data_IF_425793752547
#
_entry.id   IF_425793752547
#
_cell.length_a   1.000
_cell.length_b   1.000
_cell.length_c   1.000
_cell.angle_alpha   90.00
_cell.angle_beta   90.00
_cell.angle_gamma   90.00
#
_symmetry.space_group_name_H-M   'P 1'
#
loop_
_entity.id
_entity.type
_entity.pdbx_description
1 polymer ?
#
# COMPACT_ATOMS: atom_id res chain seq x y z
N UNK A 1 -26.30 -0.98 6.20
CA UNK A 1 -24.88 -1.59 5.67
C UNK A 1 -24.04 -1.06 5.87
N UNK A 2 -22.96 -1.85 6.76
CA UNK A 2 -21.22 -1.88 6.35
C UNK A 2 -20.50 -2.98 5.91
N UNK A 3 -19.18 -2.39 5.42
CA UNK A 3 -18.64 -3.08 4.46
C UNK A 3 -17.43 -4.04 5.45
N UNK A 4 -17.29 -5.14 5.15
CA UNK A 4 -16.14 -5.86 6.18
C UNK A 4 -14.83 -6.83 5.02
N UNK A 5 -13.70 -6.02 5.64
CA UNK A 5 -12.53 -7.74 4.96
C UNK A 5 -13.20 -8.34 5.13
N UNK A 6 -13.15 -9.84 4.78
CA UNK A 6 -13.33 -11.39 4.87
C UNK A 6 -11.90 -11.62 4.86
N UNK A 7 -11.25 -11.59 4.12
CA UNK A 7 -10.05 -11.96 4.40
C UNK A 7 -8.79 -11.29 3.28
N UNK A 8 -7.54 -11.59 4.05
CA UNK A 8 -6.26 -10.86 3.22
C UNK A 8 -5.42 -11.74 2.70
N UNK A 9 -4.77 -11.55 1.60
CA UNK A 9 -3.53 -12.31 0.78
C UNK A 9 -2.43 -11.36 0.42
N UNK A 10 -1.06 -12.19 0.41
CA UNK A 10 -0.04 -11.18 0.01
C UNK A 10 0.98 -12.27 -1.21
N UNK A 11 1.73 -11.51 -1.69
CA UNK A 11 2.47 -12.18 -2.22
C UNK A 11 3.80 -11.10 -3.16
N UNK A 12 5.20 -11.85 -2.66
CA UNK A 12 6.11 -11.02 -2.43
C UNK A 12 7.05 -11.79 -3.40
N UNK A 13 8.12 -11.03 -4.10
CA UNK A 13 8.87 -12.09 -5.30
C UNK A 13 9.77 -12.69 -4.48
N UNK A 14 10.52 -13.47 -5.01
CA UNK A 14 11.50 -15.05 -4.81
C UNK A 14 13.02 -13.97 -4.19
N UNK A 15 13.52 -13.03 -5.51
CA UNK A 15 14.37 -12.48 -5.85
C UNK A 15 14.74 -11.28 -4.86
N UNK A 16 15.70 -11.14 -4.22
CA UNK A 16 16.12 -10.19 -3.17
C UNK A 16 16.96 -9.40 -2.95
N UNK A 17 17.14 -8.22 -2.87
CA UNK A 17 18.06 -7.70 -3.02
C UNK A 17 18.68 -7.06 -1.45
N UNK A 18 19.54 -7.65 -0.72
CA UNK A 18 19.91 -7.17 0.88
C UNK A 18 20.59 -6.30 0.56
N UNK A 19 20.93 -5.30 1.91
CA UNK A 19 21.86 -4.22 2.18
C UNK A 19 23.02 -4.51 1.93
N UNK A 20 23.72 -5.65 1.87
CA UNK A 20 25.06 -5.84 1.40
C UNK A 20 25.20 -6.07 0.41
N UNK A 21 24.18 -5.92 -0.84
CA UNK A 21 24.27 -6.22 -1.90
C UNK A 21 24.53 -4.89 -2.56
N UNK A 22 23.81 -3.94 -1.37
CA UNK A 22 24.01 -2.46 -2.14
C UNK A 22 25.11 -1.81 -1.36
N UNK A 23 26.15 -2.14 -0.70
CA UNK A 23 27.31 -1.93 -0.17
C UNK A 23 28.56 -2.06 -1.33
N UNK A 24 28.21 -2.76 -2.06
CA UNK A 24 28.89 -3.38 -3.27
C UNK A 24 28.44 -2.08 -4.55
N UNK A 25 27.72 -1.41 -4.55
CA UNK A 25 26.76 -0.72 -5.79
C UNK A 25 26.47 1.09 -5.30
N UNK A 26 26.74 1.08 -3.79
CA UNK A 26 26.49 2.83 -3.72
C UNK A 26 27.16 2.68 -2.61
N UNK A 27 27.65 4.02 -1.98
CA UNK A 27 28.30 4.58 -0.53
C UNK A 27 27.27 4.28 0.75
N UNK A 28 27.24 3.18 1.01
CA UNK A 28 26.30 2.74 2.34
C UNK A 28 26.37 1.52 3.04
N UNK A 29 26.17 1.30 4.47
CA UNK A 29 26.41 0.64 5.35
C UNK A 29 25.02 -0.15 5.49
N UNK A 30 24.83 -1.55 5.87
CA UNK A 30 23.91 -2.30 6.38
C UNK A 30 22.85 -1.52 7.60
N UNK A 31 24.09 -1.42 8.63
CA UNK A 31 23.37 -0.10 9.59
C UNK A 31 23.14 1.27 9.52
N UNK A 32 23.57 1.39 8.34
CA UNK A 32 22.94 2.72 8.62
C UNK A 32 21.86 2.98 7.51
N UNK A 33 21.40 2.22 6.72
CA UNK A 33 19.79 1.64 6.14
C UNK A 33 19.66 1.03 7.17
N UNK A 34 19.38 0.39 8.08
CA UNK A 34 18.48 -0.10 9.00
C UNK A 34 18.17 0.91 9.86
N UNK A 35 19.35 1.54 10.40
CA UNK A 35 18.82 3.12 11.61
C UNK A 35 18.33 3.80 10.90
N UNK A 36 18.22 4.07 9.43
CA UNK A 36 17.38 5.24 8.81
C UNK A 36 15.70 4.62 8.80
N UNK A 37 15.98 3.53 7.77
CA UNK A 37 14.83 3.04 7.41
C UNK A 37 13.79 2.03 7.92
N UNK A 38 14.61 0.91 8.76
CA UNK A 38 14.09 -0.36 9.42
C UNK A 38 14.47 -1.63 8.71
N UNK A 39 14.56 -1.02 7.36
CA UNK A 39 14.85 -2.15 5.70
C UNK A 39 16.02 -2.66 5.63
N UNK A 40 16.27 -4.10 5.80
CA UNK A 40 16.80 -5.17 5.61
C UNK A 40 17.12 -5.65 4.60
N UNK A 41 15.83 -5.81 2.97
CA UNK A 41 15.80 -6.37 2.20
C UNK A 41 14.82 -5.99 1.40
N UNK A 42 14.86 -6.18 0.11
CA UNK A 42 13.86 -5.61 -1.20
C UNK A 42 13.66 -6.77 -1.91
N UNK A 43 12.35 -7.30 -1.79
CA UNK A 43 11.51 -8.32 -2.55
C UNK A 43 11.77 -7.30 -4.11
N UNK A 44 12.06 -8.06 -5.48
CA UNK A 44 12.38 -7.54 -6.78
C UNK A 44 12.00 -8.56 -7.67
N UNK A 45 10.85 -8.12 -8.27
CA UNK A 45 9.81 -8.53 -9.39
C UNK A 45 11.04 -9.57 -10.62
N UNK A 46 10.92 -10.68 -10.86
CA UNK A 46 11.36 -11.16 -12.16
C UNK A 46 11.40 -10.39 -13.40
N UNK A 47 12.25 -10.81 -14.11
CA UNK A 47 12.38 -9.67 -15.62
C UNK A 47 10.74 -10.02 -16.51
N UNK A 48 10.18 -11.10 -16.35
CA UNK A 48 9.02 -11.84 -16.65
C UNK A 48 7.67 -11.44 -16.01
N UNK A 49 8.24 -11.14 -14.84
CA UNK A 49 6.70 -10.92 -14.09
C UNK A 49 6.61 -8.96 -14.21
N UNK A 50 5.22 -8.35 -14.32
CA UNK A 50 4.78 -7.30 -13.75
C UNK A 50 4.07 -6.83 -12.87
N UNK A 51 3.43 -5.48 -12.89
CA UNK A 51 2.61 -5.97 -11.77
C UNK A 51 1.11 -6.49 -11.32
N UNK A 52 0.39 -6.84 -12.79
CA UNK A 52 -0.54 -7.95 -12.78
C UNK A 52 -0.06 -9.14 -12.49
N UNK A 53 1.04 -9.47 -12.65
CA UNK A 53 1.56 -10.92 -11.85
C UNK A 53 1.38 -10.95 -10.63
N UNK A 54 2.02 -10.26 -9.83
CA UNK A 54 2.40 -10.12 -8.93
C UNK A 54 0.85 -9.77 -7.84
N UNK A 55 -0.27 -8.76 -8.69
CA UNK A 55 -1.41 -8.46 -7.62
C UNK A 55 -2.14 -10.09 -8.23
N UNK A 56 -1.96 -10.72 -9.43
CA UNK A 56 -3.13 -12.22 -9.36
C UNK A 56 -2.46 -12.85 -8.55
N UNK A 57 -1.43 -13.00 -8.01
CA UNK A 57 -1.25 -14.42 -6.92
C UNK A 57 -1.39 -13.83 -6.03
N UNK A 58 -1.28 -12.61 -5.39
CA UNK A 58 -1.58 -11.85 -4.17
C UNK A 58 -3.70 -12.14 -3.88
N UNK A 59 -4.31 -11.97 -5.11
CA UNK A 59 -5.70 -12.02 -5.23
C UNK A 59 -6.05 -13.36 -5.47
N UNK A 60 -5.18 -14.15 -5.82
CA UNK A 60 -5.92 -15.81 -5.63
C UNK A 60 -5.56 -16.33 -4.55
N UNK A 61 -4.50 -15.83 -4.00
CA UNK A 61 -4.62 -16.50 -2.29
C UNK A 61 -5.39 -15.83 -1.38
N UNK A 62 -6.21 -14.60 -1.79
CA UNK A 62 -6.90 -13.91 -1.09
C UNK A 62 -8.36 -14.54 -0.93
N UNK A 63 -9.02 -14.84 -1.91
CA UNK A 63 -9.88 -15.65 -2.43
C UNK A 63 -9.82 -16.87 -1.91
N UNK A 64 -9.26 -17.86 -1.82
CA UNK A 64 -9.15 -19.01 -1.44
C UNK A 64 -8.83 -18.71 0.17
N UNK A 65 -8.23 -18.20 0.64
CA UNK A 65 -8.94 -17.95 2.38
C UNK A 65 -10.01 -17.20 2.57
N UNK A 66 -10.95 -16.49 1.74
CA UNK A 66 -12.36 -16.03 1.55
C UNK A 66 -12.86 -17.59 1.81
N UNK A 67 -12.58 -18.60 0.93
CA UNK A 67 -13.31 -19.65 0.77
C UNK A 67 -14.81 -19.01 0.35
N UNK A 68 -14.91 -18.36 -0.73
CA UNK A 68 -16.29 -17.69 -2.09
C UNK A 68 -15.87 -18.84 -3.20
N UNK A 69 -16.35 -18.53 -3.95
CA UNK A 69 -16.64 -18.61 -5.33
C UNK A 69 -16.18 -17.51 -5.97
N UNK A 70 -15.02 -17.45 -6.72
CA UNK A 70 -14.42 -16.05 -7.54
C UNK A 70 -15.65 -15.90 -7.93
N UNK A 71 -16.67 -16.01 -8.54
CA UNK A 71 -17.53 -15.78 -9.43
C UNK A 71 -18.37 -14.76 -8.61
N UNK A 72 -18.65 -14.94 -7.43
CA UNK A 72 -19.06 -14.20 -6.60
C UNK A 72 -18.79 -12.44 -6.76
N UNK A 73 -17.18 -12.45 -6.92
CA UNK A 73 -17.01 -10.85 -7.17
C UNK A 73 -17.42 -9.96 -8.03
N UNK A 74 -18.10 -9.31 -7.79
CA UNK A 74 -18.35 -8.17 -8.68
C UNK A 74 -17.96 -6.89 -9.05
N UNK A 75 -16.88 -6.40 -8.26
CA UNK A 75 -16.21 -5.29 -8.29
C UNK A 75 -14.64 -5.86 -8.15
N UNK A 76 -13.36 -5.08 -9.12
CA UNK A 76 -11.98 -5.22 -8.81
C UNK A 76 -11.34 -3.76 -8.90
N UNK A 77 -10.77 -3.46 -7.76
CA UNK A 77 -9.91 -1.94 -7.57
C UNK A 77 -8.80 -2.27 -7.34
N UNK A 78 -7.99 -1.92 -7.93
CA UNK A 78 -6.65 -1.87 -8.17
C UNK A 78 -5.98 -0.58 -7.90
N UNK A 79 -5.02 -0.70 -6.68
CA UNK A 79 -3.99 0.61 -6.22
C UNK A 79 -2.31 0.17 -6.89
N UNK A 80 -2.27 1.28 -8.09
CA UNK A 80 -0.82 1.12 -8.42
C UNK A 80 -0.26 2.27 -8.98
N UNK A 81 1.06 2.68 -9.28
CA UNK A 81 1.50 3.49 -9.62
C UNK A 81 2.83 3.05 -10.75
N UNK A 82 3.06 1.51 -11.35
CA UNK A 82 3.62 0.86 -11.83
C UNK A 82 2.92 0.24 -12.65
N UNK A 83 1.88 0.42 -13.35
CA UNK A 83 0.94 -0.55 -13.97
C UNK A 83 1.85 -0.93 -15.28
N UNK A 84 1.46 -2.53 -15.90
CA UNK A 84 2.03 -3.07 -16.61
C UNK A 84 2.19 -2.11 -18.12
N UNK A 85 1.13 -1.73 -18.84
CA UNK A 85 0.84 -0.67 -20.12
C UNK A 85 0.14 0.36 -19.44
N UNK A 86 0.20 1.42 -20.02
CA UNK A 86 -0.56 2.60 -19.98
C UNK A 86 -2.17 2.20 -20.16
N UNK A 87 -2.10 1.48 -21.19
CA UNK A 87 -4.13 1.07 -21.47
C UNK A 87 -3.35 -0.35 -21.96
N UNK A 88 -4.67 -1.70 -21.42
CA UNK A 88 -5.36 -1.72 -20.52
C UNK A 88 -5.24 -1.53 -19.10
N UNK A 89 -5.85 -1.14 -17.87
CA UNK A 89 -5.41 -1.20 -16.64
C UNK A 89 -5.26 -2.70 -16.18
N UNK A 90 -4.64 -2.37 -15.04
CA UNK A 90 -4.32 -3.92 -14.05
C UNK A 90 -5.55 -4.37 -13.39
N UNK A 91 -6.78 -3.86 -13.33
CA UNK A 91 -7.75 -4.25 -12.68
C UNK A 91 -8.05 -5.68 -13.79
N UNK A 92 -8.30 -4.98 -15.34
CA UNK A 92 -8.82 -5.39 -16.17
C UNK A 92 -8.01 -6.69 -16.56
N UNK A 93 -6.81 -6.66 -16.58
CA UNK A 93 -5.41 -7.57 -16.65
C UNK A 93 -6.03 -8.82 -15.89
N UNK A 94 -6.00 -8.62 -14.13
CA UNK A 94 -6.44 -9.31 -13.44
C UNK A 94 -7.85 -10.16 -13.48
N UNK A 95 -9.05 -9.36 -13.78
CA UNK A 95 -10.45 -9.95 -14.46
C UNK A 95 -9.72 -11.05 -15.58
N UNK A 96 -9.39 -10.64 -16.26
CA UNK A 96 -8.93 -11.45 -17.17
C UNK A 96 -8.41 -12.75 -16.83
N UNK A 97 -7.22 -12.84 -16.04
CA UNK A 97 -6.63 -13.74 -15.80
C UNK A 97 -7.69 -14.87 -14.59
N UNK A 98 -7.91 -14.19 -13.91
CA UNK A 98 -9.24 -14.76 -13.04
C UNK A 98 -10.57 -15.76 -13.74
N UNK A 99 -10.79 -15.41 -15.01
CA UNK A 99 -11.39 -15.78 -16.11
C UNK A 99 -13.04 -15.13 -15.61
N UNK A 100 -12.65 -13.73 -15.31
CA UNK A 100 -14.06 -13.19 -15.02
C UNK A 100 -14.43 -12.13 -15.86
N UNK A 101 -15.78 -11.48 -16.08
CA UNK A 101 -16.03 -10.53 -17.04
C UNK A 101 -17.35 -9.82 -16.20
N UNK A 102 -17.68 -8.48 -17.17
CA UNK A 102 -18.95 -8.05 -16.79
C UNK A 102 -18.94 -7.67 -15.91
N UNK A 103 -18.82 -7.32 -15.02
CA UNK A 103 -18.22 -5.94 -14.22
C UNK A 103 -17.22 -5.59 -13.64
N UNK A 104 -17.31 -3.98 -13.37
CA UNK A 104 -16.22 -2.78 -13.10
C UNK A 104 -15.08 -3.38 -12.54
N UNK A 105 -13.72 -3.49 -13.52
CA UNK A 105 -12.38 -3.44 -13.19
C UNK A 105 -11.42 -2.27 -13.37
N UNK A 106 -10.92 -1.96 -12.36
CA UNK A 106 -10.18 -0.36 -12.76
C UNK A 106 -9.34 -0.12 -11.87
N UNK A 107 -8.27 0.48 -12.22
CA UNK A 107 -6.76 0.77 -11.50
C UNK A 107 -7.42 2.33 -10.92
N UNK A 108 -6.50 3.08 -9.66
CA UNK A 108 -6.37 3.94 -9.56
C UNK A 108 -4.87 4.46 -8.97
N UNK A 109 -4.61 5.66 -9.60
CA UNK A 109 -2.93 6.13 -9.03
C UNK A 109 -3.44 7.06 -7.79
N UNK A 110 -2.65 6.85 -6.79
CA UNK A 110 -2.64 7.47 -5.49
C UNK A 110 -1.52 6.95 -4.82
N UNK A 111 -0.20 6.44 -5.99
CA UNK A 111 1.07 6.64 -5.36
C UNK A 111 0.85 5.47 -4.24
N UNK A 112 1.46 5.89 -2.51
CA UNK A 112 1.59 4.80 -1.84
C UNK A 112 0.27 4.87 -0.93
N UNK A 113 -0.83 5.84 -1.26
CA UNK A 113 -2.09 5.79 -0.76
C UNK A 113 -3.40 4.79 -1.21
N UNK A 114 -2.32 4.23 -2.72
CA UNK A 114 -3.32 3.77 -3.51
C UNK A 114 -4.41 2.66 -3.15
N UNK A 115 -3.55 1.62 -2.23
CA UNK A 115 -4.72 0.64 -1.61
C UNK A 115 -5.82 1.37 -0.54
N UNK A 116 -5.83 2.07 0.72
CA UNK A 116 -6.63 2.51 1.09
C UNK A 116 -7.51 3.27 0.22
N UNK A 117 -7.02 4.63 -0.92
CA UNK A 117 -8.01 4.85 -1.66
C UNK A 117 -9.22 3.63 -2.44
N UNK A 118 -8.41 2.47 -2.79
CA UNK A 118 -9.07 1.67 -3.56
C UNK A 118 -10.20 1.25 -2.30
N UNK A 119 -9.48 0.87 -1.16
CA UNK A 119 -10.32 0.35 0.02
C UNK A 119 -11.54 1.21 0.15
N UNK A 120 -11.29 2.09 0.39
CA UNK A 120 -12.46 3.82 0.68
C UNK A 120 -13.43 3.42 -0.31
N UNK A 121 -13.01 3.49 -1.44
CA UNK A 121 -13.71 3.35 -2.91
C UNK A 121 -14.69 1.86 -2.77
N UNK A 122 -13.92 1.03 -2.57
CA UNK A 122 -15.01 -0.49 -2.31
C UNK A 122 -15.78 -0.51 -1.30
N UNK A 123 -15.66 0.33 -0.35
CA UNK A 123 -16.31 0.48 0.96
C UNK A 123 -17.94 1.28 0.47
N UNK A 124 -17.62 1.94 -0.22
CA UNK A 124 -18.55 2.86 -1.27
C UNK A 124 -19.72 2.17 -1.88
N UNK A 125 -18.90 1.46 -3.03
CA UNK A 125 -19.89 0.69 -3.72
C UNK A 125 -20.44 -0.81 -2.82
N UNK A 126 -19.61 -0.66 -1.96
CA UNK A 126 -20.44 -1.99 -0.70
C UNK A 126 -21.72 -1.15 -0.08
N UNK A 127 -21.56 0.28 0.46
CA UNK A 127 -22.90 0.95 1.33
C UNK A 127 -23.89 0.69 0.32
N UNK A 128 -23.77 1.81 -0.78
CA UNK A 128 -24.35 1.94 -1.70
C UNK A 128 -25.55 0.43 -2.08
N UNK A 129 -25.11 -0.51 -2.13
CA UNK A 129 -25.33 -1.83 -2.97
C UNK A 129 -25.56 -1.88 -3.79
N UNK A 130 -24.19 -1.41 -4.92
CA UNK A 130 -23.91 -1.31 -5.77
C UNK A 130 -22.79 -2.90 -6.11
N UNK A 131 -21.62 -2.96 -5.23
CA UNK A 131 -21.12 -4.23 -5.12
C UNK A 131 -21.62 -5.26 -3.70
N UNK A 132 -21.32 -6.49 -4.45
CA UNK A 132 -21.18 -7.81 -3.05
C UNK A 132 -20.69 -7.74 -2.65
N UNK A 133 -19.27 -7.94 -3.46
CA UNK A 133 -18.01 -8.96 -2.93
C UNK A 133 -17.21 -7.85 -4.00
N UNK A 134 -15.89 -7.11 -3.29
CA UNK A 134 -14.86 -6.81 -3.86
C UNK A 134 -13.62 -7.40 -3.67
N UNK A 135 -12.68 -7.35 -4.81
CA UNK A 135 -11.24 -7.47 -4.46
C UNK A 135 -10.87 -6.27 -4.63
N UNK A 136 -9.98 -5.71 -3.66
CA UNK A 136 -9.30 -4.88 -3.37
C UNK A 136 -7.83 -5.21 -3.78
N UNK A 137 -6.94 -4.48 -4.31
CA UNK A 137 -5.70 -4.89 -4.50
C UNK A 137 -4.90 -3.80 -4.54
N UNK A 138 -3.57 -3.76 -3.50
CA UNK A 138 -2.17 -3.10 -4.23
C UNK A 138 -1.28 -3.75 -4.46
N UNK A 139 -0.91 -2.90 -5.46
CA UNK A 139 0.48 -4.06 -6.12
C UNK A 139 1.43 -2.64 -6.79
N UNK A 140 3.01 -2.89 -6.57
CA UNK A 140 3.77 -2.73 -7.54
C UNK A 140 4.81 -3.15 -7.68
N UNK A 141 5.64 -2.65 -8.81
CA UNK A 141 7.18 -2.53 -9.10
C UNK A 141 8.02 -1.87 -9.32
N UNK A 142 7.79 -1.64 -8.29
CA UNK A 142 9.09 -0.26 -7.87
C UNK A 142 10.14 -0.28 -8.36
N UNK A 143 10.86 -1.15 -8.23
CA UNK A 143 12.58 -1.86 -8.83
C UNK A 143 12.05 -1.12 -9.71
N UNK A 144 11.56 -1.06 -11.06
CA UNK A 144 11.30 -0.89 -12.38
C UNK A 144 11.37 0.63 -12.70
N UNK A 145 10.58 1.50 -11.93
CA UNK A 145 11.09 3.32 -11.53
C UNK A 145 11.91 3.72 -10.60
N UNK A 146 12.73 2.69 -10.07
CA UNK A 146 14.23 2.88 -9.04
C UNK A 146 15.40 3.01 -9.46
N UNK A 147 16.71 4.48 -9.67
CA UNK A 147 17.51 4.37 -9.87
C UNK A 147 18.59 4.06 -8.94
N UNK A 148 18.96 2.69 -9.22
CA UNK A 148 19.78 1.69 -8.37
C UNK A 148 21.37 2.32 -7.98
N UNK A 149 21.32 3.55 -8.77
CA UNK A 149 22.47 4.50 -8.66
C UNK A 149 22.61 5.57 -7.37
N UNK A 150 20.95 5.69 -6.76
CA UNK A 150 20.88 6.62 -6.14
C UNK A 150 20.61 6.20 -4.87
N UNK A 151 21.63 6.37 -4.15
CA UNK A 151 21.15 6.06 -2.58
C UNK A 151 20.57 6.29 -1.78
N UNK A 152 19.28 7.49 -1.90
CA UNK A 152 19.07 8.17 -1.32
C UNK A 152 17.37 7.71 -1.84
N UNK A 153 17.11 6.71 -2.88
CA UNK A 153 15.73 5.59 -3.37
C UNK A 153 16.30 3.99 -3.37
N UNK A 154 17.37 3.68 -3.83
CA UNK A 154 17.68 2.33 -4.02
C UNK A 154 17.83 1.50 -2.57
N UNK A 155 17.75 2.36 -1.75
CA UNK A 155 17.56 1.84 -0.58
C UNK A 155 16.33 1.45 0.37
N UNK A 156 15.17 2.01 -0.19
CA UNK A 156 14.17 2.25 0.22
C UNK A 156 12.94 0.99 -0.51
N UNK A 157 12.94 1.40 -1.80
CA UNK A 157 11.55 0.88 -2.59
C UNK A 157 11.84 -0.53 -2.82
N UNK A 158 10.70 -1.35 -3.05
CA UNK A 158 11.05 -2.86 -3.24
C UNK A 158 9.46 -3.34 -3.98
N UNK A 159 9.41 -4.61 -4.40
CA UNK A 159 8.14 -5.10 -5.07
C UNK A 159 7.54 -5.85 -4.42
N UNK A 160 5.72 -5.92 -4.40
CA UNK A 160 4.95 -6.68 -4.30
C UNK A 160 3.49 -6.55 -4.21
N UNK A 161 2.58 -7.28 -3.95
CA UNK A 161 1.60 -7.28 -4.12
C UNK A 161 0.47 -7.78 -3.12
N UNK A 162 -0.60 -6.79 -2.28
CA UNK A 162 -1.29 -7.69 -1.30
C UNK A 162 -2.89 -7.29 -1.94
N UNK A 163 -3.56 -8.15 -1.29
CA UNK A 163 -4.86 -8.03 -2.33
C UNK A 163 -6.21 -8.66 -1.05
N UNK A 164 -7.65 -8.03 -0.53
CA UNK A 164 -8.43 -7.66 0.72
C UNK A 164 -9.47 -8.36 -0.05
N UNK A 165 -10.70 -9.34 0.12
CA UNK A 165 -11.62 -9.46 -0.21
C UNK A 165 -12.66 -8.65 0.68
N UNK A 166 -13.70 -8.04 0.42
CA UNK A 166 -14.68 -7.14 1.17
C UNK A 166 -16.08 -7.99 0.61
N UNK A 167 -17.02 -7.69 1.76
CA UNK A 167 -18.35 -8.36 1.55
C UNK A 167 -19.13 -6.82 2.34
N UNK A 168 -20.45 -6.97 2.17
CA UNK A 168 -21.47 -6.44 2.93
C UNK A 168 -21.45 -7.19 4.75
N UNK A 169 -21.53 -6.16 5.26
CA UNK A 169 -22.18 -6.57 6.90
C UNK A 169 -23.43 -5.78 7.51
N UNK A 170 -23.72 -6.34 8.54
CA UNK A 170 -24.64 -6.03 9.48
C UNK A 170 -23.71 -5.68 10.72
N UNK A 171 -22.52 -6.25 11.08
CA UNK A 171 -21.23 -5.98 11.82
C UNK A 171 -20.53 -4.38 11.42
N UNK A 172 -20.10 -4.11 12.74
CA UNK A 172 -19.46 -2.72 12.12
C UNK A 172 -18.47 -2.87 11.01
N UNK A 173 -17.69 -3.90 10.99
CA UNK A 173 -16.77 -4.14 9.62
C UNK A 173 -15.83 -2.32 9.36
N UNK A 174 -15.46 -1.75 8.23
CA UNK A 174 -15.14 -0.52 8.22
C UNK A 174 -16.05 0.76 8.54
N UNK A 175 -15.88 1.32 10.09
CA UNK A 175 -16.31 2.11 10.39
C UNK A 175 -16.02 3.44 10.13
N UNK A 176 -15.12 3.72 9.56
CA UNK A 176 -14.11 5.14 8.85
C UNK A 176 -13.67 5.08 8.07
N UNK A 177 -13.81 5.85 6.90
CA UNK A 177 -12.86 5.97 5.88
C UNK A 177 -12.53 7.15 5.07
N UNK A 178 -11.79 8.12 5.07
CA UNK A 178 -11.41 9.22 4.68
C UNK A 178 -9.70 9.38 3.84
N UNK A 179 -9.76 10.24 2.90
CA UNK A 179 -9.31 10.90 1.48
C UNK A 179 -8.86 11.93 1.57
N UNK A 180 -7.44 12.67 1.25
CA UNK A 180 -7.24 13.74 1.45
C UNK A 180 -5.60 13.84 0.26
N UNK A 181 -5.85 14.97 -0.43
CA UNK A 181 -4.69 15.79 -1.33
C UNK A 181 -4.19 16.64 -1.16
N UNK A 182 -3.18 17.18 -1.74
CA UNK A 182 -2.59 18.26 -1.89
C UNK A 182 -1.40 18.43 -2.69
N UNK A 183 -1.69 19.30 -3.98
CA UNK A 183 -0.59 18.96 -5.13
C UNK A 183 0.34 20.36 -5.08
N UNK A 184 -0.13 21.12 -4.35
CA UNK A 184 1.38 21.35 -3.93
C UNK A 184 2.78 21.39 -3.91
N UNK A 185 2.67 20.18 -3.49
CA UNK A 185 4.11 19.39 -2.86
C UNK A 185 4.09 18.21 -4.40
N UNK A 186 3.71 18.49 -5.06
CA UNK A 186 3.78 17.21 -5.89
C UNK A 186 5.23 16.80 -6.80
N UNK A 187 5.97 18.18 -6.98
CA UNK A 187 7.59 18.44 -7.53
C UNK A 187 8.17 17.60 -6.18
N UNK A 188 7.82 16.96 -4.71
CA UNK A 188 8.79 16.64 -3.68
C UNK A 188 8.98 15.24 -4.10
N UNK A 189 8.02 14.43 -4.75
CA UNK A 189 7.86 13.00 -4.56
C UNK A 189 7.30 12.66 -6.12
N UNK A 190 7.86 12.31 -7.21
CA UNK A 190 7.68 12.26 -8.22
C UNK A 190 8.01 11.31 -9.66
N UNK A 191 7.63 10.91 -10.85
CA UNK A 191 8.51 10.33 -11.35
C UNK A 191 8.26 11.64 -13.07
N UNK A 192 9.18 11.82 -13.10
CA UNK A 192 9.51 13.28 -14.78
C UNK A 192 8.58 12.66 -15.48
N UNK A 193 9.03 11.24 -15.95
CA UNK A 193 8.33 11.01 -17.32
C UNK A 193 7.00 10.41 -17.18
N UNK A 194 6.21 10.58 -17.81
CA UNK A 194 4.87 10.39 -18.56
C UNK A 194 4.13 9.82 -20.08
N UNK A 195 3.24 9.37 -20.17
CA UNK A 195 2.34 9.20 -21.84
C UNK A 195 2.00 10.19 -21.90
N UNK A 196 2.14 11.57 -21.55
CA UNK A 196 1.64 13.15 -22.05
C UNK A 196 2.94 13.84 -22.11
N UNK A 197 3.15 13.57 -21.09
CA UNK A 197 4.63 14.81 -20.87
C UNK A 197 5.68 13.95 -20.70
N UNK A 198 6.44 14.99 -21.96
CA UNK A 198 7.78 14.20 -22.08
C UNK A 198 9.14 15.61 -21.99
N UNK A 199 10.18 15.60 -21.14
CA UNK A 199 10.83 16.41 -20.88
C UNK A 199 11.29 17.12 -22.15
N UNK A 200 11.80 18.07 -22.95
CA UNK A 200 12.35 18.15 -23.75
C UNK A 200 13.56 17.52 -23.90
N UNK A 201 14.29 17.26 -23.04
CA UNK A 201 15.50 16.39 -23.14
C UNK A 201 15.76 15.16 -22.08
N UNK A 202 14.71 15.02 -22.50
CA UNK A 202 15.27 13.24 -22.04
C UNK A 202 16.11 12.33 -21.85
N UNK A 203 16.13 12.19 -20.05
CA UNK A 203 17.92 11.41 -19.97
C UNK A 203 16.75 9.98 -19.46
N UNK A 204 17.58 9.44 -19.06
CA UNK A 204 17.66 7.84 -18.96
C UNK A 204 16.84 8.04 -17.33
N UNK A 205 17.44 9.00 -16.35
CA UNK A 205 17.44 9.68 -15.06
C UNK A 205 15.32 10.21 -14.51
N UNK A 206 14.76 10.51 -16.18
CA UNK A 206 13.60 11.07 -16.42
C UNK A 206 12.67 10.24 -15.83
N UNK A 207 12.87 8.35 -16.37
CA UNK A 207 11.93 7.84 -15.68
C UNK A 207 12.10 6.93 -14.35
N UNK A 208 13.29 7.56 -13.42
CA UNK A 208 13.36 7.53 -12.29
C UNK A 208 12.68 8.29 -11.26
N UNK A 209 12.11 7.74 -10.28
CA UNK A 209 11.41 8.43 -8.99
C UNK A 209 12.72 9.06 -8.93
N UNK A 210 11.89 10.24 -7.92
CA UNK A 210 12.60 11.38 -7.20
C UNK A 210 12.47 11.63 -6.30
N UNK A 211 12.65 12.33 -4.91
CA UNK A 211 12.30 11.86 -4.06
C UNK A 211 13.25 13.14 -2.81
N UNK A 212 12.42 14.17 -2.42
CA UNK A 212 13.07 15.31 -1.72
C UNK A 212 12.19 14.72 -0.21
N UNK A 213 13.65 13.88 0.15
CA UNK A 213 12.92 13.17 1.80
C UNK A 213 13.00 13.53 2.83
N UNK A 214 13.53 14.39 2.97
CA UNK A 214 13.54 16.06 4.20
C UNK A 214 12.35 16.49 4.36
N UNK A 215 12.04 16.66 3.06
CA UNK A 215 10.68 17.66 3.03
C UNK A 215 9.78 16.34 2.95
N UNK A 216 9.40 15.61 2.19
CA UNK A 216 8.46 14.70 2.38
C UNK A 216 8.55 13.72 3.73
N UNK A 217 9.77 13.38 4.81
CA UNK A 217 9.33 13.75 6.07
C UNK A 217 8.68 14.46 6.72
N UNK A 218 8.87 15.10 6.79
CA UNK A 218 8.32 16.69 7.21
C UNK A 218 6.76 16.94 7.35
N UNK A 219 6.26 16.87 5.67
CA UNK A 219 4.92 17.23 5.29
C UNK A 219 3.98 15.38 6.32
N UNK A 220 4.60 14.56 5.75
CA UNK A 220 3.63 12.62 5.99
C UNK A 220 4.04 12.91 7.53
N UNK A 221 4.99 12.90 8.36
CA UNK A 221 4.75 13.29 10.11
C UNK A 221 3.98 14.21 10.17
N UNK A 222 3.59 15.00 10.09
CA UNK A 222 2.24 16.45 10.13
C UNK A 222 1.19 15.51 9.60
N UNK A 223 1.12 15.13 8.47
CA UNK A 223 -0.39 15.01 7.79
C UNK A 223 -0.94 13.71 8.46
N UNK A 224 0.06 12.15 8.58
CA UNK A 224 -0.46 11.12 9.14
C UNK A 224 -1.20 11.54 10.59
N UNK A 225 -0.57 11.83 11.75
CA UNK A 225 -0.63 12.64 12.98
C UNK A 225 -2.51 13.28 12.32
N UNK A 226 -2.76 14.37 12.35
CA UNK A 226 -3.79 14.89 12.10
C UNK A 226 -5.09 14.18 11.46
N UNK A 227 -4.60 13.38 10.42
CA UNK A 227 -5.69 12.43 9.72
C UNK A 227 -5.63 11.03 10.85
N UNK A 228 -4.90 10.81 11.76
CA UNK A 228 -5.33 9.99 12.53
C UNK A 228 -6.14 10.19 14.13
N UNK A 229 -5.66 12.04 14.60
CA UNK A 229 -6.91 12.11 15.52
C UNK A 229 -8.69 12.13 15.23
N UNK A 230 -8.29 12.93 13.64
CA UNK A 230 -9.35 13.01 12.97
C UNK A 230 -10.21 11.56 12.82
N UNK A 231 -9.74 10.50 12.60
CA UNK A 231 -10.41 9.49 12.15
C UNK A 231 -11.00 8.87 13.60
N UNK A 232 -9.71 9.06 14.76
CA UNK A 232 -10.45 8.35 16.07
C UNK A 232 -11.30 9.72 17.19
N UNK A 233 -11.32 10.68 16.41
CA UNK A 233 -12.52 11.67 16.91
C UNK A 233 -13.95 11.47 16.05
N UNK A 234 -13.83 11.21 14.92
CA UNK A 234 -14.96 11.32 14.18
C UNK A 234 -15.66 9.87 14.37
N UNK A 235 -14.99 8.82 14.77
CA UNK A 235 -15.33 7.46 15.24
C UNK A 235 -15.87 7.83 16.41
N UNK A 236 -15.57 8.45 17.63
CA UNK A 236 -15.70 7.93 19.02
C UNK A 236 -15.23 7.13 19.68
N UNK A 237 -13.66 7.08 18.92
CA UNK A 237 -12.81 5.83 19.21
C UNK A 237 -11.54 6.53 19.98
N UNK A 238 -11.28 6.06 21.04
CA UNK A 238 -10.08 6.48 21.81
C UNK A 238 -8.41 5.90 21.49
N UNK A 239 -7.35 6.66 21.31
CA UNK A 239 -6.35 6.03 21.07
C UNK A 239 -5.69 4.54 21.33
N UNK A 240 -6.34 4.31 22.90
CA UNK A 240 -6.12 3.13 24.11
C UNK A 240 -6.72 2.23 23.63
N UNK A 241 -7.65 2.18 22.53
CA UNK A 241 -9.16 1.13 22.17
C UNK A 241 -8.88 0.51 20.61
N UNK A 242 -7.75 1.34 20.25
CA UNK A 242 -7.23 0.58 18.92
C UNK A 242 -5.85 -0.27 19.36
N UNK A 243 -6.06 -1.35 18.56
CA UNK A 243 -5.39 -2.91 19.05
C UNK A 243 -4.80 -2.98 18.65
N UNK A 244 -4.42 -2.40 16.48
CA UNK A 244 -3.61 -2.60 15.74
C UNK A 244 -3.32 -1.18 15.24
N UNK A 245 -1.82 -0.77 14.95
CA UNK A 245 -1.48 0.35 14.01
C UNK A 245 -0.91 0.01 12.77
N UNK A 246 -1.93 -0.29 11.61
CA UNK A 246 -0.55 -0.65 9.97
C UNK A 246 -0.78 0.54 9.65
N UNK A 247 0.77 1.42 9.43
CA UNK A 247 1.17 2.30 8.78
C UNK A 247 1.39 1.92 7.37
N UNK A 248 1.23 3.13 6.37
CA UNK A 248 2.14 2.51 5.27
C UNK A 248 4.07 2.34 5.45
N UNK A 249 4.11 1.40 4.95
CA UNK A 249 5.72 1.00 5.25
C UNK A 249 6.57 1.72 4.33
N UNK A 250 6.84 2.90 4.95
CA UNK A 250 7.45 3.83 3.97
C UNK A 250 9.31 3.80 4.95
N UNK A 251 8.66 4.35 5.94
CA UNK A 251 10.46 4.31 6.93
C UNK A 251 9.83 4.48 8.59
N UNK A 252 10.40 3.37 8.95
CA UNK A 252 10.58 2.87 10.93
C UNK A 252 10.16 4.36 11.44
N UNK A 253 11.27 5.87 11.06
CA UNK A 253 11.03 6.74 11.48
C UNK A 253 10.02 7.73 11.96
N UNK A 254 9.20 7.24 10.36
CA UNK A 254 7.81 7.87 10.43
C UNK A 254 7.12 7.82 11.14
N UNK A 255 7.17 6.08 11.34
CA UNK A 255 6.15 5.49 11.87
C UNK A 255 6.12 5.49 13.07
N UNK A 256 7.39 5.26 14.31
CA UNK A 256 7.29 5.97 15.56
C UNK A 256 7.32 7.42 15.92
N UNK A 257 7.43 8.35 15.25
CA UNK A 257 7.33 9.73 14.97
C UNK A 257 5.58 9.67 15.34
N UNK A 258 4.49 9.32 14.65
CA UNK A 258 3.10 8.93 14.21
C UNK A 258 2.82 8.27 15.79
N UNK A 259 3.23 6.68 15.85
CA UNK A 259 2.63 5.94 16.93
C UNK A 259 2.96 7.26 18.04
N UNK A 260 4.18 7.34 18.27
CA UNK A 260 4.78 8.20 19.89
C UNK A 260 3.40 9.32 19.78
N UNK A 261 3.01 10.21 18.82
CA UNK A 261 2.06 11.46 18.63
C UNK A 261 0.85 11.11 19.12
N UNK A 262 0.35 9.50 18.62
CA UNK A 262 -0.91 8.88 19.27
C UNK A 262 -0.85 8.33 20.36
N UNK A 263 0.18 8.39 21.23
CA UNK A 263 0.18 7.72 22.49
C UNK A 263 0.24 5.97 22.20
N UNK A 264 0.35 5.83 20.85
CA UNK A 264 -0.21 4.33 20.52
C UNK A 264 1.31 3.42 21.08
N UNK A 265 1.55 2.45 21.95
CA UNK A 265 2.52 1.67 22.74
C UNK A 265 3.11 0.84 21.19
N UNK A 266 4.65 0.50 21.17
CA UNK A 266 5.56 0.24 19.88
C UNK A 266 5.01 -1.16 19.42
N UNK A 267 4.50 -2.08 20.91
CA UNK A 267 3.76 -3.58 20.58
C UNK A 267 2.52 -3.58 19.45
N UNK A 268 1.85 -2.55 19.54
CA UNK A 268 0.68 -2.56 19.16
C UNK A 268 1.08 -1.74 17.62
N UNK A 269 2.06 -1.60 17.22
CA UNK A 269 2.47 -1.03 15.72
C UNK A 269 3.01 -2.18 14.82
N UNK A 270 2.43 -2.40 13.63
CA UNK A 270 2.67 -3.48 12.61
C UNK A 270 3.99 -2.76 11.67
N UNK A 271 4.99 -3.64 11.87
CA UNK A 271 6.22 -3.53 11.10
C UNK A 271 6.32 -4.52 10.15
N UNK A 272 6.83 -4.71 8.81
CA UNK A 272 7.11 -5.39 8.12
C UNK A 272 8.22 -5.38 6.66
N UNK A 273 8.29 -3.48 6.88
CA UNK A 273 9.38 -3.29 5.75
C UNK A 273 10.89 -3.94 6.39
N UNK A 274 11.15 -4.16 7.48
CA UNK A 274 12.38 -5.54 7.34
C UNK A 274 12.42 -6.09 6.63
N UNK A 275 11.38 -7.21 5.58
CA UNK A 275 11.43 -7.84 4.41
C UNK A 275 10.93 -7.58 3.86
N UNK A 276 9.60 -6.62 3.52
CA UNK A 276 9.09 -6.36 2.56
C UNK A 276 9.92 -5.18 1.75
N UNK A 277 10.55 -4.49 2.52
CA UNK A 277 11.03 -2.92 2.00
C UNK A 277 9.67 -1.88 1.53
N UNK A 278 9.75 -1.02 1.36
CA UNK A 278 8.71 0.05 0.84
C UNK A 278 8.02 -0.62 -0.58
N UNK A 279 6.83 -1.30 -0.47
CA UNK A 279 6.16 -1.69 -1.49
C UNK A 279 5.18 -0.39 -1.85
N UNK A 280 4.96 0.56 -1.77
CA UNK A 280 4.48 1.61 -1.73
C UNK A 280 2.49 1.28 -1.49
N UNK A 281 2.39 1.02 -2.24
CA UNK A 281 0.12 0.63 -2.72
C UNK A 281 0.46 -0.63 -1.82
N UNK A 282 1.33 -1.93 -2.15
CA UNK A 282 1.20 -3.15 -1.47
C UNK A 282 1.67 -2.95 0.22
N UNK A 283 2.22 -1.89 0.39
CA UNK A 283 2.82 -2.27 1.84
C UNK A 283 1.91 -2.41 3.47
N UNK A 284 1.05 -1.65 2.81
CA UNK A 284 -0.26 -1.32 4.14
C UNK A 284 -0.96 -3.19 3.56
N UNK A 285 -1.69 -3.88 3.04
CA UNK A 285 -1.76 -5.10 3.20
C UNK A 285 -0.87 -6.61 2.92
N UNK A 286 0.37 -6.05 2.63
CA UNK A 286 1.57 -7.18 3.15
C UNK A 286 1.90 -7.39 4.78
N UNK A 287 1.52 -5.93 5.50
CA UNK A 287 1.91 -5.94 6.60
C UNK A 287 0.74 -6.40 7.30
N UNK A 288 -0.51 -6.19 7.11
CA UNK A 288 -1.65 -6.83 7.61
C UNK A 288 -2.00 -8.31 7.45
N UNK A 289 -1.64 -8.94 6.26
CA UNK A 289 -1.45 -10.29 6.07
C UNK A 289 -0.34 -10.92 6.54
N UNK A 290 0.67 -10.37 6.74
CA UNK A 290 1.70 -10.45 8.26
C UNK A 290 1.38 -10.87 9.16
N UNK A 291 0.73 -9.90 9.85
CA UNK A 291 0.29 -9.58 11.22
C UNK A 291 -1.31 -10.92 11.60
N UNK A 292 -1.75 -10.90 10.68
CA UNK A 292 -2.80 -12.23 10.56
C UNK A 292 -2.22 -13.62 10.74
N UNK A 293 -1.36 -13.45 9.76
CA UNK A 293 -0.81 -15.28 9.48
C UNK A 293 0.03 -15.61 10.75
N UNK A 294 0.67 -14.53 11.38
CA UNK A 294 1.58 -15.14 12.60
C UNK A 294 0.42 -14.69 13.70
N UNK A 295 -0.66 -14.24 13.72
CA UNK A 295 -1.73 -14.81 14.69
C UNK A 295 -1.80 -12.92 15.78
N UNK A 296 -1.22 -12.06 14.92
CA UNK A 296 -1.07 -10.69 15.86
C UNK A 296 -2.41 -10.26 16.04
N UNK A 297 -3.54 -9.96 14.60
CA UNK A 297 -4.22 -9.54 14.89
C UNK A 297 -5.59 -10.88 14.22
N UNK A 298 -6.44 -10.53 15.31
CA UNK A 298 -7.99 -11.58 15.51
C UNK A 298 -8.64 -10.94 15.05
N UNK A 299 -9.99 -11.59 14.70
CA UNK A 299 -11.31 -11.37 14.45
C UNK A 299 -11.84 -10.17 15.85
N UNK A 300 -12.19 -9.12 15.50
CA UNK A 300 -13.03 -8.19 16.81
C UNK A 300 -11.49 -7.28 17.00
N UNK A 301 -10.83 -7.58 16.64
CA UNK A 301 -9.79 -6.26 16.34
C UNK A 301 -10.25 -4.95 16.05
N UNK A 302 -10.05 -3.84 16.81
CA UNK A 302 -10.10 -2.52 16.18
C UNK A 302 -8.55 -2.06 15.53
N UNK A 303 -8.80 -2.03 14.00
CA UNK A 303 -7.67 -1.17 13.39
C UNK A 303 -7.09 0.00 12.80
N UNK A 304 -6.42 0.75 12.60
CA UNK A 304 -6.13 1.79 12.45
C UNK A 304 -5.36 1.88 11.02
N UNK A 305 -5.69 1.97 9.95
CA UNK A 305 -4.78 2.09 8.81
C UNK A 305 -4.48 3.92 8.29
N UNK A 306 -3.35 3.46 7.81
CA UNK A 306 -2.89 4.80 7.30
C UNK A 306 -1.91 5.19 6.37
N UNK A 307 -1.98 5.92 5.19
CA UNK A 307 -0.66 5.84 4.00
C UNK A 307 -0.79 7.58 3.83
N UNK A 308 0.42 7.53 3.54
CA UNK A 308 0.79 9.05 2.72
C UNK A 308 1.57 8.96 1.46
N UNK A 309 1.18 9.35 0.45
CA UNK A 309 2.22 8.83 -0.78
C UNK A 309 2.63 10.55 -1.94
N UNK A 310 2.89 9.96 -3.28
CA UNK A 310 3.41 11.17 -3.83
C UNK A 310 1.87 11.68 -4.40
N UNK A 311 1.89 13.23 -4.59
CA UNK A 311 0.79 13.73 -5.12
C UNK A 311 1.04 15.07 -4.37
N UNK A 312 0.78 15.54 -3.02
CA UNK A 312 0.60 14.16 -1.87
C UNK A 312 -0.87 14.03 -1.66
N UNK A 313 -0.85 12.38 -1.47
CA UNK A 313 -1.99 12.21 -1.18
C UNK A 313 -2.00 11.39 -0.22
N UNK A 314 -3.35 10.94 0.54
CA UNK A 314 -3.14 10.56 1.84
C UNK A 314 -4.31 10.07 2.30
N UNK A 315 -4.51 8.84 3.35
CA UNK A 315 -5.69 8.50 3.92
C UNK A 315 -5.36 7.72 5.12
N UNK A 316 -6.54 7.95 5.59
CA UNK A 316 -7.28 6.64 7.50
C UNK A 316 -8.53 6.10 7.13
N UNK A 317 -8.83 4.77 7.71
CA UNK A 317 -9.50 3.72 7.58
C UNK A 317 -9.22 3.33 9.03
N UNK A 318 -10.34 3.02 9.66
CA UNK A 318 -10.52 2.58 10.83
C UNK A 318 -11.92 1.61 11.19
N UNK A 319 -10.76 0.64 11.09
CA UNK A 319 -12.02 -1.11 10.97
C UNK A 319 -12.25 -1.67 12.22
N UNK A 320 -13.30 -2.85 12.19
CA UNK A 320 -13.42 -3.85 13.23
C UNK A 320 -13.20 -5.00 12.27
N UNK A 321 -11.98 -6.16 12.23
CA UNK A 321 -12.11 -7.25 11.59
C UNK A 321 -12.70 -8.26 12.02
#
# INVERSE_FOLDING_TARGET
MNSKIISIGSYIPSNTVTNKDLEKTVDTTDEWIISRTGIKQRPIADSSQATSDLAFEAATIAIERAKIDKNDIDLIIVGTCTPDVATPNVGTLIQKRLGLSNFPAFSIEAACSGFIYALNIADKFIKTGESKCALVVGAETLSRITNWDDRNTCVLFADGAGAAILKPTDDKGIIFSELGANGEYADLLHVPYGTSRKPEKSSKDDYFLRMSGNEVFKVAVKTLEEIAIDALKKSNIESKDVDWFIPHQANVRIIQAVAKRLELPEEKVILSMDIHGNTSAASIPLAFDRAVQDGRIKKGDTILMQSFGAGFTWGSVLLEL
#
